data_IF_931266426459
#
_entry.id   IF_931266426459
#
_cell.length_a   1.000
_cell.length_b   1.000
_cell.length_c   1.000
_cell.angle_alpha   90.00
_cell.angle_beta   90.00
_cell.angle_gamma   90.00
#
_symmetry.space_group_name_H-M   'P 1'
#
loop_
_entity.id
_entity.type
_entity.pdbx_description
1 polymer ?
#
# COMPACT_ATOMS: atom_id res chain seq x y z
N UNK A 1 6.19 2.03 7.49
CA UNK A 1 5.90 0.93 8.70
C UNK A 1 6.54 -0.30 8.24
N UNK A 2 6.75 -0.87 9.32
CA UNK A 2 7.64 -2.21 9.34
C UNK A 2 6.83 -3.31 8.48
N UNK A 3 6.97 -3.55 7.47
CA UNK A 3 6.28 -4.99 6.72
C UNK A 3 6.19 -6.46 7.45
N UNK A 4 7.32 -6.81 8.48
CA UNK A 4 7.30 -7.40 9.34
C UNK A 4 6.57 -7.55 10.64
N UNK A 5 5.86 -6.31 11.28
CA UNK A 5 5.37 -6.26 12.26
C UNK A 5 3.65 -5.90 11.67
N UNK A 6 3.38 -6.20 10.31
CA UNK A 6 1.51 -6.01 10.10
C UNK A 6 1.68 -7.48 9.92
N UNK A 7 2.47 -8.01 9.10
CA UNK A 7 2.19 -9.77 9.21
C UNK A 7 2.25 -10.34 10.50
N UNK A 8 2.74 -10.31 11.68
CA UNK A 8 2.95 -10.50 12.85
C UNK A 8 1.86 -9.88 13.33
N UNK A 9 0.83 -8.90 13.57
CA UNK A 9 -0.53 -8.32 13.36
C UNK A 9 -1.30 -9.45 13.11
N UNK A 10 -1.17 -9.38 11.38
CA UNK A 10 -2.07 -9.98 10.92
C UNK A 10 -2.49 -11.58 11.61
N UNK A 11 -1.21 -12.61 11.49
CA UNK A 11 -0.98 -13.65 12.03
C UNK A 11 -2.27 -13.83 13.50
N UNK A 12 -1.56 -12.82 14.53
CA UNK A 12 -2.22 -12.72 15.72
C UNK A 12 -3.71 -12.73 15.34
N UNK A 13 -4.35 -11.95 14.83
CA UNK A 13 -5.82 -11.58 14.43
C UNK A 13 -6.42 -13.14 14.21
N UNK A 14 -5.84 -13.78 12.90
CA UNK A 14 -6.14 -14.76 12.52
C UNK A 14 -5.95 -16.01 13.81
N UNK A 15 -5.16 -16.09 14.60
CA UNK A 15 -5.26 -17.02 15.60
C UNK A 15 -6.21 -16.91 16.48
N UNK A 16 -6.34 -15.38 17.05
CA UNK A 16 -7.49 -14.94 18.06
C UNK A 16 -8.88 -14.79 17.65
N UNK A 17 -9.18 -14.41 16.82
CA UNK A 17 -10.19 -14.22 16.56
C UNK A 17 -10.92 -15.40 15.44
N UNK A 18 -10.23 -16.03 14.94
CA UNK A 18 -10.13 -17.32 13.45
C UNK A 18 -10.80 -16.28 12.14
N UNK A 19 -10.49 -15.17 11.94
CA UNK A 19 -10.45 -14.36 11.12
C UNK A 19 -9.45 -14.54 9.71
N UNK A 20 -10.11 -14.89 8.20
CA UNK A 20 -8.84 -15.43 7.27
C UNK A 20 -8.81 -13.95 7.01
N UNK A 21 -6.50 -14.08 7.65
CA UNK A 21 -5.93 -13.14 7.00
C UNK A 21 -6.12 -12.41 5.83
N UNK A 22 -6.44 -12.77 4.56
CA UNK A 22 -7.63 -12.29 3.78
C UNK A 22 -8.20 -11.34 4.23
N UNK A 23 -9.06 -11.13 5.10
CA UNK A 23 -10.12 -10.08 5.43
C UNK A 23 -9.41 -9.27 6.40
N UNK A 24 -8.38 -9.69 7.21
CA UNK A 24 -7.67 -8.57 8.11
C UNK A 24 -6.53 -7.82 7.02
N UNK A 25 -6.42 -8.33 6.14
CA UNK A 25 -5.73 -7.74 5.10
C UNK A 25 -6.53 -6.60 4.49
N UNK A 26 -7.33 -6.88 3.95
CA UNK A 26 -8.44 -5.82 3.07
C UNK A 26 -8.82 -5.20 4.16
N UNK A 27 -8.99 -5.19 5.32
CA UNK A 27 -9.34 -4.43 6.72
C UNK A 27 -8.07 -2.92 6.64
N UNK A 28 -7.01 -3.63 6.80
CA UNK A 28 -5.84 -2.78 6.80
C UNK A 28 -6.02 -2.27 5.28
N UNK A 29 -6.23 -2.17 4.20
CA UNK A 29 -6.07 -1.58 3.20
C UNK A 29 -7.18 -1.01 3.27
N UNK A 30 -7.92 -0.77 3.22
CA UNK A 30 -9.58 -0.18 3.79
C UNK A 30 -9.06 1.10 4.56
N UNK A 31 -8.33 0.89 6.03
CA UNK A 31 -8.08 1.32 6.81
C UNK A 31 -7.12 2.73 6.41
N UNK A 32 -6.10 1.92 5.51
CA UNK A 32 -5.11 3.22 4.60
C UNK A 32 -6.08 4.28 4.20
N UNK A 33 -6.56 3.33 2.66
CA UNK A 33 -7.01 3.97 1.92
C UNK A 33 -8.31 5.44 2.48
N UNK A 34 -9.08 5.07 4.00
CA UNK A 34 -9.65 5.75 4.40
C UNK A 34 -8.85 7.01 4.94
N UNK A 35 -7.43 6.75 5.20
CA UNK A 35 -6.30 7.60 6.06
C UNK A 35 -6.39 8.62 4.94
N UNK A 36 -5.97 8.25 4.01
CA UNK A 36 -4.98 8.71 2.46
C UNK A 36 -6.19 9.32 1.66
N UNK A 37 -7.76 9.25 1.80
CA UNK A 37 -8.94 10.11 1.28
C UNK A 37 -8.66 11.24 1.93
N UNK A 38 -8.85 11.36 3.55
CA UNK A 38 -8.70 12.58 3.97
C UNK A 38 -7.36 13.52 3.94
N UNK A 39 -6.35 12.74 3.39
CA UNK A 39 -4.84 13.36 3.13
C UNK A 39 -4.97 14.35 1.96
N UNK A 40 -5.51 13.40 1.07
CA UNK A 40 -5.31 13.80 -0.67
C UNK A 40 -6.68 14.13 -1.39
N UNK A 41 -7.59 14.20 -0.55
CA UNK A 41 -8.87 14.42 -1.07
C UNK A 41 -10.31 13.13 -1.34
N UNK A 42 -11.32 13.73 -1.29
CA UNK A 42 -12.19 12.72 -1.21
C UNK A 42 -11.93 12.37 -2.95
N UNK A 43 -12.26 12.80 -3.44
CA UNK A 43 -12.31 13.11 -5.38
C UNK A 43 -11.02 12.34 -5.86
N UNK A 44 -10.03 11.80 -5.46
CA UNK A 44 -8.78 11.09 -5.64
C UNK A 44 -9.33 9.65 -5.51
N UNK A 45 -8.85 8.86 -6.48
CA UNK A 45 -9.20 7.46 -6.89
C UNK A 45 -7.99 6.90 -5.79
N UNK A 46 -8.11 6.09 -5.20
CA UNK A 46 -6.91 5.45 -3.74
C UNK A 46 -7.18 4.20 -3.84
N UNK A 47 -5.77 3.32 -3.86
CA UNK A 47 -5.85 1.69 -3.85
C UNK A 47 -4.87 1.49 -3.02
N UNK A 48 -5.10 0.86 -2.11
CA UNK A 48 -3.85 0.50 -1.38
C UNK A 48 -3.96 -1.56 -1.41
N UNK A 49 -2.21 -1.96 -1.17
CA UNK A 49 -2.18 -3.08 -1.72
C UNK A 49 -1.22 -3.33 -0.73
N UNK A 50 -1.46 -4.44 0.38
CA UNK A 50 -0.42 -4.30 1.08
C UNK A 50 0.09 -6.39 -0.07
N UNK A 51 1.37 -6.21 0.32
CA UNK A 51 2.32 -7.86 -0.15
C UNK A 51 2.05 -8.70 0.91
N UNK A 52 1.71 -9.88 1.16
CA UNK A 52 1.33 -10.74 1.86
C UNK A 52 2.54 -11.35 2.45
N UNK A 53 3.39 -11.93 1.53
CA UNK A 53 4.81 -11.80 1.45
C UNK A 53 5.50 -11.24 2.45
N UNK A 54 6.23 -10.32 2.19
CA UNK A 54 6.39 -9.17 3.21
C UNK A 54 6.06 -8.04 4.02
N UNK A 55 4.78 -7.90 4.35
CA UNK A 55 4.05 -7.14 4.56
C UNK A 55 3.89 -5.59 4.10
N UNK A 56 4.53 -5.43 3.08
CA UNK A 56 4.90 -3.61 2.38
C UNK A 56 3.38 -3.31 2.33
N UNK A 57 2.85 -1.96 2.38
CA UNK A 57 1.98 -1.74 1.83
C UNK A 57 2.27 -0.49 0.22
N UNK A 58 1.66 -1.29 -0.66
CA UNK A 58 1.46 0.27 -1.97
C UNK A 58 0.59 0.91 -2.04
N UNK A 59 0.54 1.94 -1.93
CA UNK A 59 -0.51 3.22 -2.84
C UNK A 59 -0.57 3.46 -3.78
N UNK A 60 -1.46 3.64 -4.90
CA UNK A 60 -1.81 4.44 -5.39
C UNK A 60 -2.76 5.37 -5.75
N UNK A 61 -2.66 6.40 -6.33
CA UNK A 61 -3.85 7.82 -6.11
C UNK A 61 -3.46 7.87 -7.95
N UNK A 62 -5.25 7.99 -7.87
CA UNK A 62 -4.97 8.13 -9.59
C UNK A 62 -4.27 7.26 -10.66
N UNK A 63 -4.05 6.13 -10.39
CA UNK A 63 -3.06 5.45 -11.46
C UNK A 63 -1.74 5.20 -11.08
N UNK A 64 -1.02 6.69 -9.84
CA UNK A 64 -0.04 6.73 -10.35
C UNK A 64 0.54 6.06 -8.85
N UNK A 65 1.83 5.45 -8.62
CA UNK A 65 2.46 4.86 -7.62
C UNK A 65 3.03 6.15 -6.55
N UNK A 66 1.84 5.86 -5.64
CA UNK A 66 2.87 7.44 -4.73
C UNK A 66 3.19 6.40 -3.04
N UNK A 67 5.17 6.09 -3.46
CA UNK A 67 5.33 5.34 -2.67
C UNK A 67 5.30 5.75 -0.96
N UNK A 68 4.67 4.43 -0.62
CA UNK A 68 4.37 4.71 1.17
C UNK A 68 5.98 4.65 1.94
N UNK A 69 6.29 5.66 1.83
CA UNK A 69 7.64 6.37 2.25
C UNK A 69 9.16 4.85 2.38
N UNK A 70 9.42 4.46 1.55
CA UNK A 70 11.01 4.07 1.60
C UNK A 70 11.33 5.14 0.31
N UNK A 71 12.30 5.70 0.57
CA UNK A 71 12.99 6.56 -0.44
C UNK A 71 13.45 5.73 -1.69
N UNK A 72 13.02 5.44 -2.72
CA UNK A 72 13.33 4.74 -3.51
C UNK A 72 12.62 5.71 -4.99
N UNK A 73 12.17 6.07 -4.89
CA UNK A 73 11.99 6.82 -6.34
C UNK A 73 13.13 6.76 -7.22
N UNK A 74 13.10 5.96 -7.82
CA UNK A 74 14.19 5.73 -9.23
C UNK A 74 13.31 6.91 -10.16
N UNK A 75 14.14 7.91 -10.61
CA UNK A 75 14.08 8.78 -11.82
C UNK A 75 14.79 7.80 -12.85
N UNK A 76 13.57 7.39 -13.57
CA UNK A 76 13.79 5.99 -14.20
C UNK A 76 12.89 6.16 -16.02
N UNK A 77 12.49 7.94 -15.66
CA UNK A 77 12.06 8.18 -17.12
C UNK A 77 13.29 8.83 -17.75
N UNK A 78 13.99 7.93 -18.81
CA UNK A 78 15.09 8.51 -19.63
C UNK A 78 13.79 8.08 -20.46
N UNK A 79 12.95 9.35 -21.40
CA UNK A 79 12.90 9.68 -23.08
C UNK A 79 14.01 9.87 -23.42
N UNK A 80 14.70 9.11 -24.36
CA UNK A 80 15.82 9.56 -25.03
C UNK A 80 14.87 9.62 -26.30
N UNK A 81 14.40 11.28 -26.25
CA UNK A 81 14.50 11.80 -27.57
C UNK A 81 15.23 11.66 -28.37
N UNK A 82 15.68 10.78 -28.95
CA UNK A 82 16.90 10.33 -30.00
C UNK A 82 16.24 11.51 -30.79
N UNK A 83 16.37 12.57 -31.45
CA UNK A 83 16.22 13.33 -32.59
C UNK A 83 17.47 12.41 -33.45
N UNK A 84 16.75 12.01 -34.96
CA UNK A 84 16.97 11.95 -35.96
C UNK A 84 16.12 11.47 -36.92
#
# INVERSE_FOLDING_TARGET
>A
MNGAELLRIVDAIHRDKAIDKEIVFEGIEQAIVSAARKHYGEEQEIVVHVDRNNGHPTCQVNGAEVGAATGSLKPGGRIDSGVS
#
